data_IF_748198548013
#
_entry.id   IF_748198548013
#
_cell.length_a   1.000
_cell.length_b   1.000
_cell.length_c   1.000
_cell.angle_alpha   90.00
_cell.angle_beta   90.00
_cell.angle_gamma   90.00
#
_symmetry.space_group_name_H-M   'P 1'
#
loop_
_entity.id
_entity.type
_entity.pdbx_description
1 polymer ?
#
# COMPACT_ATOMS: atom_id res chain seq x y z
N UNK A 1 7.44 2.88 -21.20
CA UNK A 1 6.95 3.69 -20.31
C UNK A 1 7.62 3.06 -18.54
N UNK A 2 8.28 4.17 -17.84
CA UNK A 2 9.26 4.00 -16.52
C UNK A 2 8.24 3.78 -15.32
N UNK A 3 7.17 4.20 -15.37
CA UNK A 3 6.40 4.29 -14.54
C UNK A 3 4.45 4.09 -14.47
N UNK A 4 3.99 4.03 -13.41
CA UNK A 4 2.65 3.41 -14.53
C UNK A 4 1.83 4.85 -14.80
N UNK A 5 1.26 4.58 -16.16
CA UNK A 5 0.31 5.98 -16.39
C UNK A 5 -0.57 6.01 -15.35
N UNK A 6 -0.41 7.09 -15.59
CA UNK A 6 -2.30 7.84 -14.89
C UNK A 6 -3.43 7.19 -15.55
N UNK A 7 -4.51 6.47 -15.04
CA UNK A 7 -5.68 6.42 -15.47
C UNK A 7 -5.65 5.02 -16.38
N UNK A 8 -4.55 4.21 -15.75
CA UNK A 8 -4.36 2.68 -16.24
C UNK A 8 -5.40 2.05 -15.27
N UNK A 9 -6.46 1.16 -15.69
CA UNK A 9 -7.60 0.82 -15.13
C UNK A 9 -6.60 -0.07 -13.58
N UNK A 10 -5.73 -1.21 -13.86
CA UNK A 10 -5.19 -1.87 -13.34
C UNK A 10 -4.29 -1.44 -12.35
N UNK A 11 -4.09 -0.23 -12.66
CA UNK A 11 -2.92 0.53 -11.65
C UNK A 11 -3.33 0.67 -10.03
N UNK A 12 -4.54 0.80 -9.61
CA UNK A 12 -4.74 0.68 -8.01
C UNK A 12 -4.70 -0.77 -7.87
N UNK A 13 -4.83 -1.68 -8.21
CA UNK A 13 -4.81 -3.57 -7.86
C UNK A 13 -3.37 -3.44 -7.66
N UNK A 14 -2.26 -3.50 -9.48
CA UNK A 14 -0.91 -3.44 -9.29
C UNK A 14 0.11 -2.41 -7.86
N UNK A 15 -0.56 -1.73 -7.42
CA UNK A 15 -0.26 -1.15 -6.57
C UNK A 15 -0.15 -1.18 -5.28
N UNK A 16 -1.53 -1.83 -4.61
CA UNK A 16 -1.91 -2.57 -3.77
C UNK A 16 -1.36 -3.66 -3.35
N UNK A 17 -0.93 -4.31 -4.06
CA UNK A 17 -0.34 -5.73 -4.06
C UNK A 17 1.20 -5.73 -3.62
N UNK A 18 2.15 -4.43 -4.57
CA UNK A 18 3.24 -4.00 -4.04
C UNK A 18 3.29 -3.40 -2.87
N UNK A 19 2.29 -2.66 -3.08
CA UNK A 19 2.29 -1.96 -0.90
C UNK A 19 2.18 -2.98 0.09
N UNK A 20 1.02 -3.44 -0.41
CA UNK A 20 1.19 -4.84 0.66
C UNK A 20 2.10 -5.56 1.02
N UNK A 21 3.21 -5.94 -0.06
CA UNK A 21 4.53 -6.82 -0.45
C UNK A 21 4.89 -5.99 0.91
N UNK A 22 5.29 -4.88 0.54
CA UNK A 22 6.34 -4.12 1.47
C UNK A 22 6.22 -3.58 2.67
N UNK A 23 4.50 -3.73 2.90
CA UNK A 23 4.60 -3.76 4.54
C UNK A 23 4.56 -4.45 5.06
N UNK A 24 4.49 -5.74 4.46
CA UNK A 24 3.94 -7.01 4.95
C UNK A 24 4.83 -7.25 6.67
N UNK A 25 6.25 -6.45 6.16
CA UNK A 25 7.58 -6.33 7.31
C UNK A 25 7.49 -5.08 7.99
N UNK A 26 6.18 -4.39 7.96
CA UNK A 26 6.17 -3.39 8.94
C UNK A 26 5.47 -3.97 9.59
N UNK A 27 4.35 -4.45 9.24
CA UNK A 27 3.07 -5.28 10.06
C UNK A 27 3.69 -6.43 11.41
N UNK A 28 4.52 -6.88 10.77
CA UNK A 28 5.36 -7.96 11.52
C UNK A 28 6.38 -7.38 12.74
N UNK A 29 6.96 -6.21 12.71
CA UNK A 29 7.42 -5.37 13.37
C UNK A 29 6.82 -4.63 14.06
N UNK A 30 5.52 -4.22 14.19
CA UNK A 30 5.28 -3.10 14.71
C UNK A 30 3.73 -3.86 14.89
N UNK A 31 3.21 -5.02 15.47
CA UNK A 31 1.93 -5.98 15.77
C UNK A 31 0.82 -4.70 16.70
N UNK A 32 1.15 -3.79 17.26
CA UNK A 32 0.30 -2.70 18.06
C UNK A 32 -0.21 -1.49 17.05
N UNK A 33 0.35 -1.45 15.85
CA UNK A 33 0.14 -0.07 15.39
C UNK A 33 -1.06 -0.77 13.93
N UNK A 34 -2.19 0.26 13.97
CA UNK A 34 -3.24 0.05 12.93
C UNK A 34 -2.38 0.53 11.77
N UNK A 35 -2.70 0.10 10.77
CA UNK A 35 -2.23 0.34 9.60
C UNK A 35 -3.91 0.84 8.51
N UNK A 36 -3.86 1.52 8.15
CA UNK A 36 -5.82 1.51 6.84
C UNK A 36 -5.20 1.90 5.95
N UNK A 37 -5.30 1.29 4.55
CA UNK A 37 -4.93 1.97 3.58
C UNK A 37 -6.24 1.96 2.58
N UNK A 38 -6.37 3.31 2.27
CA UNK A 38 -7.10 3.73 1.04
C UNK A 38 -7.11 4.50 -0.21
N UNK A 39 -7.28 4.07 -1.11
CA UNK A 39 -6.42 3.79 -2.75
C UNK A 39 -4.76 4.43 -2.30
N UNK A 40 -4.10 6.07 -2.65
CA UNK A 40 -3.33 6.03 -2.58
C UNK A 40 -2.59 6.64 -1.20
N UNK A 41 -3.79 6.73 0.00
CA UNK A 41 -3.68 7.10 1.23
C UNK A 41 -3.20 6.28 2.55
N UNK A 42 -2.40 6.33 3.01
CA UNK A 42 -2.23 5.53 4.27
C UNK A 42 -2.15 6.44 5.67
N UNK A 43 -3.24 5.59 6.18
CA UNK A 43 -3.65 5.91 7.66
C UNK A 43 -2.40 5.22 8.91
N UNK A 44 -1.96 5.74 9.84
CA UNK A 44 -1.23 5.17 10.72
C UNK A 44 -1.63 5.43 12.19
N UNK A 45 -2.27 4.36 13.27
CA UNK A 45 -2.45 4.97 14.56
C UNK A 45 -1.53 4.16 15.47
N UNK A 46 -1.36 4.57 16.78
CA UNK A 46 -0.79 4.08 17.50
C UNK A 46 -1.76 4.27 19.06
#
# INVERSE_FOLDING_TARGET
WKVLPQGFKNSPTLFDEALHHDLADFRIRHPSLILLQYMDDLLLAA
#
